data_IF_091892382613
#
_entry.id   IF_091892382613
#
_cell.length_a   1.000
_cell.length_b   1.000
_cell.length_c   1.000
_cell.angle_alpha   90.00
_cell.angle_beta   90.00
_cell.angle_gamma   90.00
#
_symmetry.space_group_name_H-M   'P 1'
#
loop_
_entity.id
_entity.type
_entity.pdbx_description
1 polymer ?
#
# COMPACT_ATOMS: atom_id res chain seq x y z
N UNK A 1 -0.35 56.63 9.55
CA UNK A 1 -1.52 55.52 9.65
C UNK A 1 -0.61 54.10 9.06
N UNK A 2 -0.03 53.52 9.24
CA UNK A 2 0.25 52.26 9.05
C UNK A 2 -0.22 51.26 9.21
N UNK A 3 -0.80 51.03 7.81
CA UNK A 3 -1.22 49.35 7.11
C UNK A 3 -0.26 48.09 7.34
N UNK A 4 -0.76 47.42 8.26
CA UNK A 4 -0.11 46.23 8.53
C UNK A 4 -0.85 45.48 7.74
N UNK A 5 -0.09 44.59 6.54
CA UNK A 5 -0.53 43.29 5.79
C UNK A 5 -1.29 42.54 6.99
N UNK A 6 -2.45 41.59 7.31
CA UNK A 6 -2.54 40.53 8.12
C UNK A 6 -1.60 39.19 6.84
N UNK A 7 -1.43 39.12 7.37
CA UNK A 7 -0.28 37.60 6.44
C UNK A 7 -1.13 36.44 7.25
N UNK A 8 -2.01 35.98 6.36
CA UNK A 8 -3.31 35.12 6.88
C UNK A 8 -2.31 33.21 6.72
N UNK A 9 -2.04 33.06 7.87
CA UNK A 9 -1.29 31.90 8.54
C UNK A 9 -1.83 30.70 7.82
N UNK A 10 -1.33 30.33 6.18
CA UNK A 10 -1.60 29.57 5.76
C UNK A 10 -1.03 28.00 6.47
N UNK A 11 -1.48 27.45 7.56
CA UNK A 11 -0.82 26.14 7.93
C UNK A 11 -1.67 25.26 7.71
N UNK A 12 -1.81 24.95 6.04
CA UNK A 12 -2.61 23.86 6.14
C UNK A 12 -1.60 22.86 5.31
N UNK A 13 -2.13 21.02 5.98
CA UNK A 13 -1.39 20.23 5.46
C UNK A 13 0.16 19.46 5.83
N UNK A 14 0.17 19.54 7.67
CA UNK A 14 0.79 18.73 8.27
C UNK A 14 -0.23 18.24 9.63
N UNK A 15 -1.40 17.95 8.85
CA UNK A 15 -2.03 16.90 9.92
C UNK A 15 -2.13 15.13 9.67
N UNK A 16 -0.92 14.70 9.45
CA UNK A 16 -0.62 12.98 8.98
C UNK A 16 -0.28 12.31 9.85
N UNK A 17 0.49 13.35 10.72
CA UNK A 17 0.88 12.70 12.04
C UNK A 17 -0.16 12.00 13.26
N UNK A 18 -1.01 12.49 13.54
CA UNK A 18 -1.86 11.97 14.60
C UNK A 18 -2.91 10.63 14.27
N UNK A 19 -3.40 10.52 13.07
CA UNK A 19 -3.91 9.53 12.20
C UNK A 19 -3.23 8.38 12.33
N UNK A 20 -2.07 8.69 12.18
CA UNK A 20 -0.71 7.30 12.10
C UNK A 20 -1.00 6.88 13.22
N UNK A 21 -0.55 7.66 14.84
CA UNK A 21 -0.30 6.77 15.57
C UNK A 21 -1.49 5.99 16.29
N UNK A 22 -2.52 5.89 16.02
CA UNK A 22 -3.53 5.34 16.79
C UNK A 22 -4.03 4.21 15.89
N UNK A 23 -3.97 4.25 14.96
CA UNK A 23 -4.02 2.76 13.99
C UNK A 23 -3.01 1.59 13.99
N UNK A 24 -1.97 2.33 14.49
CA UNK A 24 -0.92 0.87 14.45
C UNK A 24 -0.87 -0.41 14.81
N UNK A 25 -1.63 -0.60 15.71
CA UNK A 25 -1.83 -2.15 16.36
C UNK A 25 -2.52 -2.62 15.19
N UNK A 26 -3.98 -2.28 14.52
CA UNK A 26 -4.24 -2.69 13.09
C UNK A 26 -3.65 -2.79 11.65
N UNK A 27 -2.66 -2.18 11.96
CA UNK A 27 -1.84 -1.71 10.99
C UNK A 27 -0.39 -3.11 10.97
N UNK A 28 0.00 -3.86 12.20
CA UNK A 28 0.52 -4.47 12.71
C UNK A 28 -0.30 -6.14 12.66
N UNK A 29 -0.79 -5.97 12.95
CA UNK A 29 -2.02 -7.12 12.59
C UNK A 29 -2.44 -7.73 11.02
N UNK A 30 -2.65 -6.80 10.51
CA UNK A 30 -2.65 -6.91 9.06
C UNK A 30 -1.15 -7.23 8.21
N UNK A 31 -0.12 -6.51 9.25
CA UNK A 31 0.96 -6.72 8.16
C UNK A 31 1.47 -8.67 9.12
N UNK A 32 1.29 -9.01 9.93
CA UNK A 32 1.47 -10.07 10.72
C UNK A 32 0.84 -11.19 9.63
N UNK A 33 -0.67 -10.99 9.10
CA UNK A 33 -1.38 -11.80 8.45
C UNK A 33 -0.40 -11.56 6.99
N UNK A 34 -0.34 -10.49 6.23
CA UNK A 34 0.71 -11.10 5.28
C UNK A 34 1.99 -11.52 5.36
N UNK A 35 2.17 -11.81 6.52
CA UNK A 35 3.97 -12.30 6.70
C UNK A 35 3.31 -13.41 6.95
N UNK A 36 2.13 -13.95 7.38
CA UNK A 36 1.90 -15.71 7.92
C UNK A 36 1.45 -16.16 6.81
N UNK A 37 0.85 -15.72 5.33
CA UNK A 37 0.71 -16.38 4.19
C UNK A 37 2.20 -16.33 3.35
N UNK A 38 3.28 -16.23 3.68
CA UNK A 38 4.70 -16.13 3.20
C UNK A 38 4.84 -15.63 2.09
N UNK A 39 4.15 -14.36 1.97
CA UNK A 39 3.98 -13.18 1.15
C UNK A 39 5.51 -13.02 0.52
N UNK A 40 5.99 -12.51 -0.39
CA UNK A 40 7.60 -11.92 -1.01
C UNK A 40 7.86 -10.96 -0.46
N UNK A 41 8.90 -10.23 0.27
CA UNK A 41 8.68 -8.70 0.44
C UNK A 41 7.67 -8.03 1.14
N UNK A 42 6.88 -8.68 2.42
CA UNK A 42 5.58 -8.39 2.70
C UNK A 42 5.40 -6.61 3.16
N UNK A 43 7.03 -6.00 3.43
CA UNK A 43 7.09 -4.38 3.61
C UNK A 43 6.25 -4.02 2.37
N UNK A 44 6.82 -4.31 1.28
CA UNK A 44 6.33 -3.52 -0.35
C UNK A 44 4.46 -3.75 0.21
N UNK A 45 4.09 -5.13 0.08
CA UNK A 45 2.66 -5.41 0.24
C UNK A 45 2.04 -5.04 1.02
N UNK A 46 2.95 -4.56 2.33
CA UNK A 46 1.98 -3.77 3.45
C UNK A 46 1.92 -2.00 2.86
N UNK A 47 3.16 -2.01 2.09
CA UNK A 47 3.00 0.04 1.67
C UNK A 47 2.06 -0.28 1.11
N UNK A 48 1.48 -1.15 -0.17
CA UNK A 48 0.69 -1.31 -0.91
C UNK A 48 -0.67 -1.41 -0.42
N UNK A 49 -0.95 -2.12 0.75
CA UNK A 49 -1.80 -2.19 1.56
C UNK A 49 -2.50 -0.89 2.16
N UNK A 50 -1.34 0.42 2.67
CA UNK A 50 -1.46 1.76 2.90
C UNK A 50 -1.77 2.08 1.80
N UNK A 51 -1.69 2.29 0.94
CA UNK A 51 -1.80 3.01 -0.15
C UNK A 51 -3.18 2.83 -0.65
N UNK A 52 -3.84 1.64 -0.96
CA UNK A 52 -4.79 0.98 -1.75
C UNK A 52 -5.63 1.60 -0.74
N UNK A 53 -5.92 1.33 0.62
CA UNK A 53 -6.78 1.56 1.72
C UNK A 53 -6.78 2.95 2.30
N UNK A 54 -5.75 4.02 1.72
CA UNK A 54 -5.57 5.10 2.81
C UNK A 54 -5.54 4.49 4.51
N UNK A 55 -4.54 3.82 4.80
CA UNK A 55 -4.05 3.64 6.17
C UNK A 55 -4.85 2.75 6.67
N UNK A 56 -6.05 1.83 6.19
CA UNK A 56 -7.28 0.94 6.38
C UNK A 56 -8.39 1.65 7.01
N UNK A 57 -8.07 2.94 6.53
CA UNK A 57 -9.40 4.01 7.13
C UNK A 57 -10.52 4.19 6.00
N UNK A 58 -9.99 3.91 4.48
CA UNK A 58 -10.75 4.18 3.65
C UNK A 58 -12.33 3.59 3.56
N UNK A 59 -13.38 4.66 3.38
CA UNK A 59 -14.45 4.05 3.64
C UNK A 59 -15.31 4.19 2.45
N UNK A 60 -14.83 4.80 0.97
CA UNK A 60 -15.43 4.74 0.09
C UNK A 60 -14.86 4.26 -1.63
N UNK A 61 -13.57 3.11 -0.88
CA UNK A 61 -13.10 2.61 -2.03
C UNK A 61 -12.89 0.80 -1.84
N UNK A 62 -11.95 0.34 -2.34
CA UNK A 62 -11.86 -1.21 -2.63
C UNK A 62 -11.74 -1.63 -1.62
N UNK A 63 -11.50 -0.83 -0.10
CA UNK A 63 -11.90 -1.45 0.82
C UNK A 63 -13.03 -2.24 1.64
N UNK A 64 -14.20 -1.68 1.25
CA UNK A 64 -15.33 -1.93 1.84
C UNK A 64 -15.54 -3.72 1.00
N UNK A 65 -15.29 -4.01 0.05
CA UNK A 65 -15.07 -5.20 -0.72
C UNK A 65 -13.90 -6.38 -0.33
N UNK A 66 -13.13 -5.90 0.92
CA UNK A 66 -11.95 -6.38 1.22
C UNK A 66 -10.58 -6.76 0.06
N UNK A 67 -10.89 -5.64 -0.63
CA UNK A 67 -9.78 -5.58 -1.49
C UNK A 67 -8.90 -4.45 -1.22
N UNK A 68 -7.52 -5.13 -0.41
CA UNK A 68 -6.71 -4.72 0.25
C UNK A 68 -5.82 -4.18 -0.91
N UNK A 69 -5.69 -4.63 -1.66
CA UNK A 69 -4.63 -4.69 -2.87
C UNK A 69 -5.17 -3.71 -4.05
N UNK A 70 -6.48 -3.24 -4.61
CA UNK A 70 -6.68 -2.87 -5.23
C UNK A 70 -6.96 -3.38 -6.99
N UNK A 71 -7.11 -5.14 -6.29
CA UNK A 71 -7.33 -5.44 -7.72
C UNK A 71 -8.66 -5.66 -8.41
N UNK A 72 -8.92 -5.40 -9.98
CA UNK A 72 -9.40 -4.63 -10.59
C UNK A 72 -9.57 -5.54 -11.41
N UNK A 73 -11.25 -6.55 -11.82
CA UNK A 73 -12.08 -7.12 -13.29
C UNK A 73 -12.66 -6.05 -14.43
N UNK A 74 -13.22 -7.11 -14.80
CA UNK A 74 -13.51 -6.18 -16.60
C UNK A 74 -14.56 -5.55 -16.14
N UNK A 75 -14.16 -4.17 -16.58
CA UNK A 75 -15.39 -3.17 -16.46
C UNK A 75 -14.42 -2.07 -15.51
N UNK A 76 -13.51 -1.87 -15.08
CA UNK A 76 -12.49 -1.23 -14.11
C UNK A 76 -13.76 -1.57 -12.41
N UNK A 77 -14.35 -3.00 -12.49
CA UNK A 77 -14.81 -2.87 -10.83
C UNK A 77 -13.78 -3.23 -10.23
N UNK A 78 -13.62 -2.99 -8.75
CA UNK A 78 -12.97 -3.30 -7.24
C UNK A 78 -13.43 -4.85 -7.72
N UNK A 79 -12.21 -5.85 -7.37
CA UNK A 79 -12.32 -7.25 -6.96
C UNK A 79 -13.38 -7.71 -5.71
N UNK A 80 -13.95 -8.07 -5.58
CA UNK A 80 -14.47 -8.08 -4.36
C UNK A 80 -13.87 -9.83 -3.80
N UNK A 81 -13.84 -9.46 -2.54
CA UNK A 81 -12.72 -10.99 -1.49
C UNK A 81 -14.27 -11.49 -0.46
N UNK A 82 -14.45 -12.08 0.11
CA UNK A 82 -15.25 -12.84 1.02
C UNK A 82 -14.51 -12.35 2.00
N UNK A 83 -13.30 -12.38 2.58
CA UNK A 83 -12.78 -11.89 3.39
C UNK A 83 -11.20 -10.97 3.30
N UNK A 84 -10.35 -10.34 4.33
CA UNK A 84 -9.46 -9.86 3.90
C UNK A 84 -8.04 -11.13 3.81
N UNK A 85 -7.99 -12.10 4.84
CA UNK A 85 -7.38 -13.76 4.64
C UNK A 85 -7.82 -13.59 2.88
N UNK A 86 -8.67 -14.08 2.45
CA UNK A 86 -8.82 -14.98 0.69
C UNK A 86 -7.97 -13.51 0.23
N UNK A 87 -8.40 -11.96 0.61
CA UNK A 87 -7.35 -10.86 -0.51
C UNK A 87 -5.68 -11.65 -0.33
N UNK A 88 -5.26 -11.51 0.73
CA UNK A 88 -3.94 -11.87 0.97
C UNK A 88 -3.51 -13.17 0.03
N UNK A 89 -4.39 -14.51 0.41
CA UNK A 89 -4.27 -15.25 -0.64
C UNK A 89 -4.63 -15.03 -1.58
N UNK A 90 -5.16 -14.48 -2.20
CA UNK A 90 -5.12 -14.24 -3.70
C UNK A 90 -3.54 -13.41 -4.25
N UNK A 91 -3.24 -12.40 -3.52
CA UNK A 91 -2.40 -11.66 -3.80
C UNK A 91 -0.76 -12.36 -3.84
N UNK A 92 -1.02 -13.57 -2.59
CA UNK A 92 0.27 -14.59 -2.51
C UNK A 92 0.25 -15.62 -3.79
N UNK A 93 -1.18 -16.03 -4.40
CA UNK A 93 -1.15 -16.75 -5.65
C UNK A 93 -1.02 -15.49 -7.00
N UNK A 94 -1.09 -14.62 -7.23
CA UNK A 94 -0.72 -13.90 -8.25
C UNK A 94 1.07 -13.13 -8.57
N UNK A 95 1.04 -13.46 -7.17
CA UNK A 95 2.77 -13.21 -6.81
C UNK A 95 3.61 -14.13 -7.24
N UNK A 96 3.19 -15.32 -6.52
CA UNK A 96 3.89 -17.00 -7.09
C UNK A 96 4.05 -17.13 -8.80
N UNK A 97 2.90 -17.17 -9.07
CA UNK A 97 2.50 -17.31 -10.18
C UNK A 97 3.80 -16.10 -11.80
N UNK A 98 4.22 -15.15 -10.81
CA UNK A 98 4.98 -13.60 -11.37
C UNK A 98 6.61 -13.44 -10.50
N UNK A 99 6.62 -13.62 -9.63
CA UNK A 99 7.73 -13.06 -8.78
C UNK A 99 8.98 -13.84 -9.17
N UNK A 100 8.72 -15.53 -9.13
CA UNK A 100 10.11 -15.94 -9.27
C UNK A 100 10.68 -16.31 -10.36
N UNK A 101 9.77 -16.10 -11.60
CA UNK A 101 10.04 -16.43 -12.99
C UNK A 101 10.87 -15.07 -13.16
N UNK A 102 10.26 -13.77 -13.12
CA UNK A 102 11.00 -12.32 -13.12
C UNK A 102 12.00 -12.63 -12.83
N UNK A 103 12.23 -12.54 -11.01
CA UNK A 103 13.54 -12.41 -10.59
C UNK A 103 14.46 -13.38 -10.99
N UNK A 104 14.44 -14.68 -11.63
CA UNK A 104 15.25 -15.14 -12.34
C UNK A 104 16.18 -14.33 -13.73
N UNK A 105 15.26 -13.21 -14.20
CA UNK A 105 15.57 -13.02 -15.20
C UNK A 105 16.50 -11.69 -15.01
N UNK A 106 15.92 -10.95 -13.84
CA UNK A 106 16.40 -9.80 -13.17
C UNK A 106 16.80 -9.83 -11.90
N UNK A 107 17.77 -10.31 -11.59
CA UNK A 107 18.63 -11.20 -10.65
C UNK A 107 18.87 -9.44 -9.44
N UNK A 108 19.24 -8.69 -10.67
CA UNK A 108 19.41 -7.07 -10.03
C UNK A 108 18.78 -6.34 -9.28
N UNK A 109 17.56 -6.54 -9.84
CA UNK A 109 16.53 -5.45 -9.65
C UNK A 109 15.31 -5.69 -8.46
N UNK A 110 15.13 -4.59 -8.13
CA UNK A 110 14.22 -4.84 -6.66
C UNK A 110 13.07 -4.64 -6.88
N UNK A 111 11.97 -4.89 -5.93
CA UNK A 111 10.21 -4.93 -5.69
C UNK A 111 9.73 -3.69 -6.48
N UNK A 112 10.24 -2.56 -6.93
CA UNK A 112 9.60 -1.92 -7.76
C UNK A 112 9.89 -2.18 -8.89
N UNK A 113 10.92 -2.82 -9.38
CA UNK A 113 10.84 -2.99 -11.02
C UNK A 113 10.08 -4.17 -11.35
N UNK A 114 9.66 -5.19 -10.58
CA UNK A 114 8.86 -6.03 -10.55
C UNK A 114 7.48 -5.32 -10.96
N UNK A 115 6.86 -4.71 -9.51
CA UNK A 115 5.50 -4.39 -9.78
C UNK A 115 5.79 -3.29 -10.78
N UNK A 116 6.52 -2.50 -11.53
CA UNK A 116 6.47 -2.33 -12.69
C UNK A 116 6.25 -3.27 -14.01
N UNK A 117 7.14 -4.25 -14.19
CA UNK A 117 7.29 -4.94 -15.17
C UNK A 117 5.61 -5.84 -15.09
N UNK A 118 4.96 -6.34 -14.14
CA UNK A 118 3.94 -6.64 -14.14
C UNK A 118 2.95 -5.65 -14.36
N UNK A 119 3.07 -4.71 -14.54
CA UNK A 119 2.24 -3.25 -14.76
C UNK A 119 0.94 -3.20 -13.76
N UNK A 120 1.70 -3.46 -12.00
CA UNK A 120 0.62 -3.39 -11.30
C UNK A 120 0.00 -1.84 -11.24
N UNK A 121 0.38 -0.74 -11.11
CA UNK A 121 -0.50 0.75 -11.37
C UNK A 121 0.47 0.55 -12.60
N UNK A 122 0.18 1.84 -13.12
CA UNK A 122 -0.15 2.93 -14.40
C UNK A 122 1.20 3.94 -14.18
N UNK A 123 2.14 4.24 -14.63
CA UNK A 123 3.02 5.25 -14.51
C UNK A 123 4.24 5.31 -13.06
N UNK A 124 5.28 6.39 -13.18
CA UNK A 124 6.36 6.18 -12.15
C UNK A 124 5.61 7.01 -10.81
N UNK A 125 4.56 7.42 -10.75
CA UNK A 125 3.83 8.25 -9.76
C UNK A 125 3.21 7.36 -8.94
N UNK A 126 3.27 6.17 -8.83
CA UNK A 126 2.66 5.24 -7.87
C UNK A 126 4.17 4.26 -7.41
N UNK A 127 5.19 4.15 -7.73
CA UNK A 127 6.11 3.65 -7.25
C UNK A 127 6.97 5.11 -5.94
N UNK A 128 6.34 6.66 -6.86
CA UNK A 128 6.85 7.54 -5.88
C UNK A 128 6.38 7.63 -4.53
N UNK A 129 4.79 7.16 -4.83
CA UNK A 129 4.07 7.53 -3.10
C UNK A 129 4.27 6.30 -2.76
N UNK A 130 4.60 5.26 -3.27
CA UNK A 130 5.21 3.56 -2.54
C UNK A 130 5.80 3.97 -1.74
N UNK A 131 6.99 4.12 -2.22
CA UNK A 131 8.64 4.37 -1.41
C UNK A 131 7.67 4.99 0.16
N UNK A 132 7.68 5.88 0.59
CA UNK A 132 7.66 5.93 2.26
C UNK A 132 6.89 5.57 2.78
N UNK A 133 5.35 5.04 2.12
CA UNK A 133 4.79 3.93 3.05
C UNK A 133 5.43 2.41 3.08
N UNK A 134 6.58 2.09 2.43
CA UNK A 134 7.33 0.98 2.49
C UNK A 134 8.23 1.38 3.68
N UNK A 135 9.24 2.70 3.49
CA UNK A 135 10.13 2.98 4.38
C UNK A 135 9.55 3.11 5.94
N UNK A 136 7.81 3.40 6.02
CA UNK A 136 7.06 4.21 6.90
C UNK A 136 6.88 2.25 7.63
N UNK A 137 6.67 1.60 6.71
CA UNK A 137 6.23 0.04 7.46
C UNK A 137 7.62 -0.72 8.11
N UNK A 138 8.63 -0.36 7.56
CA UNK A 138 10.38 -0.90 7.78
C UNK A 138 10.48 -0.26 9.25
N UNK A 139 10.26 0.90 9.23
CA UNK A 139 10.48 1.26 10.42
C UNK A 139 9.77 1.52 12.05
N UNK A 140 8.22 1.31 11.84
CA UNK A 140 7.06 1.42 12.62
C UNK A 140 6.50 -0.27 12.74
N UNK A 141 6.64 -0.80 11.76
CA UNK A 141 5.82 -2.41 12.22
C UNK A 141 7.01 -3.47 12.10
N UNK A 142 7.06 -4.10 13.28
CA UNK A 142 8.08 -5.18 13.79
C UNK A 142 8.22 -5.83 12.55
N UNK A 143 9.36 -6.15 12.19
CA UNK A 143 10.36 -7.59 11.39
C UNK A 143 9.70 -8.47 11.82
#
# INVERSE_FOLDING_TARGET
>A
MKKIPFFLLLLLFFQQGFSQQSNKPKLQAMYDSIKAEGIRHPEFVMGQCIQETGWLNCKNCCLRYHNLFGFYIKGNKCKKFESNKECIRYYKKWQDKRYDKWKKKHPNEDYYHFLKHVKYATGDKYTAELKPKVEWVKKNLVL
#
